data_IF_865422585002
#
_entry.id   IF_865422585002
#
_cell.length_a   1.000
_cell.length_b   1.000
_cell.length_c   1.000
_cell.angle_alpha   90.00
_cell.angle_beta   90.00
_cell.angle_gamma   90.00
#
_symmetry.space_group_name_H-M   'P 1'
#
loop_
_entity.id
_entity.type
_entity.pdbx_description
1 polymer ?
#
# COMPACT_ATOMS: atom_id res chain seq x y z
N UNK A 1 2.82 -0.78 1.75
CA UNK A 1 3.81 -1.41 1.67
C UNK A 1 4.43 -2.11 3.34
N UNK A 2 3.80 -0.70 4.26
CA UNK A 2 4.74 -0.48 5.25
C UNK A 2 3.65 -1.74 6.24
N UNK A 3 2.36 -2.45 5.89
CA UNK A 3 1.48 -3.28 5.78
C UNK A 3 2.21 -4.81 5.56
N UNK A 4 3.13 -5.09 4.69
CA UNK A 4 3.52 -5.80 4.34
C UNK A 4 4.92 -6.52 5.24
N UNK A 5 5.82 -5.30 5.55
CA UNK A 5 6.90 -5.15 6.68
C UNK A 5 6.03 -5.21 7.92
N UNK A 6 5.13 -4.89 8.52
CA UNK A 6 4.35 -4.77 9.69
C UNK A 6 4.50 -6.43 10.11
N UNK A 7 3.25 -6.81 9.13
CA UNK A 7 2.87 -8.76 9.21
C UNK A 7 4.21 -9.39 8.58
N UNK A 8 5.80 -8.76 7.94
CA UNK A 8 6.45 -9.66 7.85
C UNK A 8 6.50 -11.02 6.93
N UNK A 9 5.16 -10.43 5.92
CA UNK A 9 5.30 -10.89 4.62
C UNK A 9 4.45 -11.01 3.56
N UNK A 10 3.83 -11.28 2.87
CA UNK A 10 2.87 -11.07 1.69
C UNK A 10 1.57 -11.97 1.47
N UNK A 11 0.70 -11.38 1.51
CA UNK A 11 -0.41 -12.03 1.28
C UNK A 11 -0.26 -13.06 0.06
N UNK A 12 -1.18 -14.02 -0.13
CA UNK A 12 -1.63 -14.79 -1.16
C UNK A 12 -2.37 -14.57 -2.35
N UNK A 13 -3.13 -13.48 -1.65
CA UNK A 13 -3.86 -12.54 -2.56
C UNK A 13 -4.54 -11.64 -2.00
N UNK A 14 -4.97 -10.20 -2.58
CA UNK A 14 -5.57 -8.90 -2.06
C UNK A 14 -6.63 -8.95 -2.34
N UNK A 15 -7.18 -8.17 -1.62
CA UNK A 15 -8.83 -7.85 -2.46
C UNK A 15 -8.96 -6.78 -2.19
N UNK A 16 -9.12 -6.04 -3.06
CA UNK A 16 -9.05 -4.45 -3.52
C UNK A 16 -10.62 -4.11 -3.79
N UNK A 17 -10.79 -2.86 -3.45
CA UNK A 17 -11.69 -2.09 -4.30
C UNK A 17 -11.55 -1.73 -5.52
N UNK A 18 -12.66 -1.24 -6.26
CA UNK A 18 -12.58 -0.54 -7.52
C UNK A 18 -12.09 1.14 -7.22
N UNK A 19 -10.59 1.09 -6.69
CA UNK A 19 -10.25 2.53 -6.54
C UNK A 19 -9.66 2.68 -7.61
N UNK A 20 -9.73 4.14 -7.94
CA UNK A 20 -9.01 4.66 -9.39
C UNK A 20 -7.49 4.51 -9.38
N UNK A 21 -6.94 4.40 -8.31
CA UNK A 21 -5.31 4.29 -7.65
C UNK A 21 -4.80 2.96 -8.78
N UNK A 22 -5.92 1.86 -8.66
CA UNK A 22 -6.01 0.15 -8.69
C UNK A 22 -6.49 -0.07 -10.28
N UNK A 23 -7.69 0.55 -10.27
CA UNK A 23 -8.65 0.75 -11.71
C UNK A 23 -8.76 1.67 -12.71
N UNK A 24 -7.79 1.79 -13.63
CA UNK A 24 -8.26 3.04 -14.75
C UNK A 24 -9.67 2.91 -15.22
N UNK A 25 -9.75 2.02 -15.38
CA UNK A 25 -11.66 1.86 -16.29
C UNK A 25 -12.58 0.60 -15.65
N UNK A 26 -13.83 0.62 -15.94
CA UNK A 26 -14.48 -0.74 -15.88
C UNK A 26 -14.87 -0.93 -17.06
N UNK A 27 -14.67 -1.90 -17.75
CA UNK A 27 -15.39 -2.48 -19.36
C UNK A 27 -16.75 -2.71 -18.92
N UNK A 28 -17.51 -2.84 -19.66
CA UNK A 28 -18.94 -3.40 -19.66
C UNK A 28 -19.16 -4.62 -19.51
N UNK A 29 -18.21 -5.53 -20.13
CA UNK A 29 -17.69 -7.13 -19.73
C UNK A 29 -17.23 -7.32 -18.39
N UNK A 30 -17.61 -6.62 -17.32
CA UNK A 30 -16.96 -6.69 -15.89
C UNK A 30 -15.45 -6.89 -15.83
N UNK A 31 -14.93 -6.79 -17.15
CA UNK A 31 -13.16 -6.69 -17.34
C UNK A 31 -13.02 -5.74 -16.75
N UNK A 32 -11.70 -5.22 -16.15
CA UNK A 32 -10.80 -3.80 -15.56
C UNK A 32 -9.94 -3.80 -16.47
N UNK A 33 -9.69 -2.51 -16.58
CA UNK A 33 -8.17 -2.32 -16.86
C UNK A 33 -7.75 -1.42 -15.47
N UNK A 34 -6.54 -1.39 -15.60
CA UNK A 34 -5.61 -1.88 -14.57
C UNK A 34 -4.82 0.16 -14.75
N UNK A 35 -4.14 0.65 -13.75
CA UNK A 35 -3.00 1.57 -13.80
C UNK A 35 -2.33 1.24 -14.14
N UNK A 36 -1.37 1.62 -14.81
CA UNK A 36 0.38 1.08 -15.17
C UNK A 36 1.24 1.16 -14.00
N UNK A 37 1.15 1.67 -13.08
CA UNK A 37 1.67 1.51 -11.51
C UNK A 37 1.48 0.16 -10.54
N UNK A 38 -0.05 -0.24 -11.22
CA UNK A 38 -0.78 -1.55 -10.43
C UNK A 38 -0.12 -2.66 -10.53
N UNK A 39 0.09 -2.85 -11.95
CA UNK A 39 0.79 -4.43 -12.28
C UNK A 39 2.29 -4.53 -12.10
N UNK A 40 2.93 -3.17 -12.16
CA UNK A 40 4.08 -3.13 -11.00
C UNK A 40 4.21 -3.64 -9.64
N UNK A 41 2.93 -3.12 -8.94
CA UNK A 41 3.00 -3.87 -7.74
C UNK A 41 2.92 -5.13 -7.64
N UNK A 42 1.47 -5.82 -8.35
CA UNK A 42 1.61 -7.03 -8.32
C UNK A 42 2.67 -8.33 -8.16
N UNK A 43 3.38 -8.03 -9.53
CA UNK A 43 4.72 -8.18 -10.40
C UNK A 43 5.59 -8.62 -9.24
N UNK A 44 5.91 -7.21 -8.28
CA UNK A 44 6.77 -7.37 -7.42
C UNK A 44 7.05 -8.19 -6.00
N UNK A 45 5.45 -8.00 -5.68
CA UNK A 45 5.28 -8.80 -4.83
C UNK A 45 4.60 -10.61 -4.91
N UNK A 46 3.77 -10.73 -6.03
CA UNK A 46 3.51 -11.32 -6.34
C UNK A 46 2.51 -12.26 -5.98
N UNK A 47 1.48 -11.23 -5.50
CA UNK A 47 0.41 -11.74 -4.98
C UNK A 47 -0.66 -11.59 -6.11
N UNK A 48 -2.23 -12.54 -5.75
CA UNK A 48 -2.80 -12.68 -6.85
C UNK A 48 -4.03 -11.23 -6.56
N UNK A 49 -4.35 -10.48 -7.32
CA UNK A 49 -5.15 -9.34 -7.15
C UNK A 49 -6.93 -9.62 -7.31
N UNK A 50 -7.45 -9.68 -6.25
CA UNK A 50 -8.94 -9.82 -6.76
C UNK A 50 -9.44 -8.50 -6.20
N UNK A 51 -10.74 -8.37 -6.81
CA UNK A 51 -11.57 -6.97 -6.68
C UNK A 51 -13.03 -7.09 -6.31
N UNK A 52 -13.34 -6.57 -5.71
CA UNK A 52 -15.08 -6.60 -5.24
C UNK A 52 -15.59 -6.72 -6.53
N UNK A 53 -17.11 -7.19 -6.06
CA UNK A 53 -18.42 -7.26 -7.25
C UNK A 53 -19.14 -5.44 -7.32
N UNK A 54 -18.75 -4.95 -8.41
CA UNK A 54 -20.01 -3.47 -8.50
C UNK A 54 -20.51 -3.43 -8.08
N UNK A 55 -21.24 -2.04 -7.26
CA UNK A 55 -22.38 -2.21 -6.75
C UNK A 55 -22.59 -3.07 -5.26
N UNK A 56 -21.72 -4.10 -4.54
CA UNK A 56 -21.70 -5.07 -4.24
C UNK A 56 -21.43 -4.28 -2.65
N UNK A 57 -22.00 -3.63 -1.67
CA UNK A 57 -21.46 -2.78 -1.02
C UNK A 57 -20.91 -3.80 0.52
N UNK A 58 -21.71 -5.26 0.57
CA UNK A 58 -21.52 -6.03 1.47
C UNK A 58 -20.20 -6.69 1.36
N UNK A 59 -19.14 -7.06 0.23
CA UNK A 59 -18.15 -7.98 0.18
C UNK A 59 -16.88 -6.71 1.10
N UNK A 60 -17.51 -5.22 1.28
CA UNK A 60 -16.30 -4.46 2.51
C UNK A 60 -16.82 -4.75 3.58
N UNK A 61 -17.85 -5.02 4.36
CA UNK A 61 -18.47 -4.65 5.53
C UNK A 61 -17.43 -4.48 6.40
N UNK A 62 -16.59 -5.57 6.50
CA UNK A 62 -15.80 -6.11 7.45
C UNK A 62 -14.62 -4.71 7.67
N UNK A 63 -14.22 -4.16 6.23
CA UNK A 63 -13.28 -3.28 5.98
C UNK A 63 -13.93 -1.76 6.79
N UNK A 64 -14.85 -1.77 6.40
CA UNK A 64 -15.74 -0.69 6.86
C UNK A 64 -15.85 -0.63 8.37
N UNK A 65 -16.56 -1.39 8.51
CA UNK A 65 -16.23 -2.19 10.26
C UNK A 65 -15.06 -2.07 11.11
N UNK A 66 -14.23 -2.33 10.07
CA UNK A 66 -12.32 -2.29 10.97
C UNK A 66 -11.70 -0.79 10.52
N UNK A 67 -11.72 -0.05 9.96
CA UNK A 67 -11.72 1.34 9.51
C UNK A 67 -12.40 2.00 10.82
N UNK A 68 -13.61 1.85 11.21
CA UNK A 68 -14.42 2.82 12.30
C UNK A 68 -14.05 2.21 13.25
N UNK A 69 -13.90 0.86 13.80
CA UNK A 69 -13.07 0.56 15.21
C UNK A 69 -11.96 0.98 15.03
N UNK A 70 -11.06 1.29 14.34
CA UNK A 70 -9.86 1.99 14.07
C UNK A 70 -9.62 3.61 14.59
N UNK A 71 -10.68 4.05 13.86
CA UNK A 71 -10.84 5.22 14.21
C UNK A 71 -11.33 5.86 15.70
N UNK A 72 -12.12 5.18 16.30
CA UNK A 72 -12.92 5.47 17.75
C UNK A 72 -11.97 4.86 18.56
N UNK A 73 -11.23 4.05 18.45
CA UNK A 73 -10.28 3.25 19.33
C UNK A 73 -8.61 3.84 19.28
N UNK A 74 -8.40 3.86 18.29
CA UNK A 74 -7.57 4.66 18.25
C UNK A 74 -7.20 5.87 17.71
N UNK A 75 -7.82 7.17 17.20
CA UNK A 75 -8.11 8.55 16.67
C UNK A 75 -9.11 9.30 17.92
N UNK A 76 -9.29 8.52 18.73
CA UNK A 76 -10.31 9.39 19.74
C UNK A 76 -9.72 9.18 20.81
N UNK A 77 -9.87 10.42 22.21
CA UNK A 77 -9.25 11.88 21.01
C UNK A 77 -8.46 11.50 20.05
N UNK A 78 -8.27 13.01 19.32
CA UNK A 78 -7.70 13.22 18.28
C UNK A 78 -5.94 12.69 18.71
N UNK A 79 -5.38 12.09 18.22
CA UNK A 79 -3.88 11.84 18.83
C UNK A 79 -3.17 13.41 18.46
N UNK A 80 -2.40 13.69 19.65
CA UNK A 80 -1.16 15.17 19.14
C UNK A 80 -0.01 14.07 19.00
N UNK A 81 0.83 14.57 18.07
CA UNK A 81 2.09 14.14 18.10
C UNK A 81 3.24 15.17 17.16
N UNK A 82 3.90 15.23 17.30
CA UNK A 82 5.09 15.95 16.79
C UNK A 82 5.54 16.07 15.11
N UNK A 83 4.91 15.06 14.63
CA UNK A 83 5.33 14.20 13.36
C UNK A 83 4.19 13.05 13.01
N UNK A 84 4.12 12.75 12.12
CA UNK A 84 3.47 11.58 11.07
C UNK A 84 4.14 10.05 11.41
N UNK A 85 5.86 10.36 11.77
CA UNK A 85 6.39 9.21 11.95
C UNK A 85 5.95 8.66 13.47
N UNK A 86 5.73 9.86 14.38
CA UNK A 86 5.50 9.71 15.50
C UNK A 86 3.93 8.74 15.79
N UNK A 87 3.47 9.42 15.27
CA UNK A 87 2.03 8.89 15.26
C UNK A 87 1.44 7.69 14.75
N UNK A 88 2.88 7.74 13.35
CA UNK A 88 2.89 5.53 13.11
C UNK A 88 2.91 4.82 13.95
N UNK A 89 4.40 5.33 14.72
CA UNK A 89 5.07 4.30 15.76
C UNK A 89 3.98 4.18 17.02
N UNK A 90 3.15 5.05 17.22
CA UNK A 90 2.45 4.71 18.19
C UNK A 90 1.34 4.16 18.04
N UNK A 91 0.56 4.42 16.80
CA UNK A 91 -0.60 3.46 15.94
C UNK A 91 0.15 2.15 16.31
N UNK A 92 1.03 1.51 15.56
CA UNK A 92 2.16 0.78 15.19
C UNK A 92 2.07 -0.34 17.19
N UNK A 93 2.53 0.56 17.71
CA UNK A 93 2.65 0.32 19.35
C UNK A 93 0.79 -0.44 20.05
N UNK A 94 0.06 -0.05 19.34
CA UNK A 94 -1.11 0.20 19.62
C UNK A 94 -1.51 -1.38 19.15
N UNK A 95 -1.51 -1.30 17.98
CA UNK A 95 -2.03 -2.65 17.10
C UNK A 95 -1.10 -3.77 17.33
N UNK A 96 -0.12 -3.70 17.93
CA UNK A 96 1.13 -4.68 18.75
C UNK A 96 0.18 -5.11 20.10
N UNK A 97 0.16 -4.25 20.94
CA UNK A 97 -0.54 -4.55 22.11
C UNK A 97 -1.62 -5.04 22.27
N UNK A 98 -3.16 -4.58 21.17
CA UNK A 98 -3.82 -5.37 20.99
C UNK A 98 -3.78 -6.64 20.44
N UNK A 99 -2.52 -7.86 20.19
CA UNK A 99 -2.36 -9.09 19.91
C UNK A 99 -2.75 -9.67 20.99
N UNK A 100 -2.96 -9.10 22.25
CA UNK A 100 -3.17 -9.74 23.32
C UNK A 100 -4.39 -9.69 23.70
N UNK A 101 -5.38 -9.12 22.88
CA UNK A 101 -7.02 -9.22 23.08
C UNK A 101 -7.49 -10.47 22.37
N UNK A 102 -8.87 -10.84 22.50
CA UNK A 102 -9.50 -11.72 21.81
C UNK A 102 -10.55 -11.09 20.95
N UNK A 103 -10.66 -11.48 19.36
CA UNK A 103 -11.24 -10.34 18.83
C UNK A 103 -12.96 -11.21 18.33
N UNK A 104 -13.86 -10.67 18.92
CA UNK A 104 -15.54 -11.25 18.74
C UNK A 104 -15.41 -12.41 19.91
N UNK A 105 -16.00 -13.63 18.82
CA UNK A 105 -16.34 -14.84 19.81
C UNK A 105 -14.99 -16.08 19.70
N UNK A 106 -13.99 -15.56 19.12
CA UNK A 106 -12.75 -16.44 19.06
C UNK A 106 -12.67 -16.85 20.52
N UNK A 107 -12.12 -18.16 20.80
CA UNK A 107 -11.11 -18.31 21.65
C UNK A 107 -10.11 -18.09 21.87
N UNK A 108 -9.11 -17.77 20.86
CA UNK A 108 -7.65 -17.55 20.70
C UNK A 108 -7.78 -15.74 21.15
N UNK A 109 -6.71 -15.55 21.27
CA UNK A 109 -6.21 -14.58 20.91
C UNK A 109 -5.30 -13.77 19.92
N UNK A 110 -5.70 -12.35 19.43
CA UNK A 110 -5.55 -12.11 17.96
C UNK A 110 -4.07 -12.66 17.63
N UNK A 111 -3.08 -12.39 18.35
CA UNK A 111 -1.57 -12.52 18.22
C UNK A 111 -1.80 -14.17 18.29
N UNK A 112 -2.43 -15.10 19.15
CA UNK A 112 -1.95 -16.81 18.69
C UNK A 112 -2.72 -17.03 16.94
N UNK A 113 -3.50 -16.46 16.64
CA UNK A 113 -4.47 -16.58 15.41
C UNK A 113 -3.35 -15.73 14.40
N UNK A 114 -2.63 -14.89 14.76
CA UNK A 114 -1.59 -13.97 13.48
C UNK A 114 -0.45 -15.05 13.55
N UNK A 115 0.07 -16.07 14.03
CA UNK A 115 1.08 -16.83 13.99
C UNK A 115 0.90 -18.11 12.90
N UNK A 116 -0.55 -18.55 12.95
CA UNK A 116 -1.52 -19.15 11.96
C UNK A 116 -1.49 -18.28 10.70
N UNK A 117 -1.52 -17.27 10.47
CA UNK A 117 -1.85 -16.47 9.15
C UNK A 117 -0.46 -16.08 8.59
N UNK A 118 0.20 -15.93 9.84
CA UNK A 118 1.74 -15.41 8.90
C UNK A 118 2.81 -16.82 8.44
N UNK A 119 2.27 -17.92 8.88
CA UNK A 119 2.90 -18.82 8.32
C UNK A 119 2.66 -18.91 6.86
N UNK A 120 1.43 -18.72 6.81
CA UNK A 120 1.17 -18.52 5.44
C UNK A 120 1.01 -17.61 4.21
N UNK A 121 2.22 -16.46 4.77
CA UNK A 121 2.48 -15.44 4.23
C UNK A 121 3.55 -15.94 3.06
N UNK A 122 4.09 -15.40 1.82
CA UNK A 122 5.11 -15.30 1.34
C UNK A 122 6.62 -14.07 2.08
N UNK A 123 7.61 -15.10 2.02
CA UNK A 123 8.93 -13.80 2.18
C UNK A 123 8.69 -12.53 1.49
N UNK A 124 8.63 -11.32 2.08
CA UNK A 124 9.18 -10.47 1.39
C UNK A 124 10.53 -10.34 0.34
N UNK A 125 10.08 -9.50 -0.73
CA UNK A 125 11.46 -9.28 -1.47
C UNK A 125 12.28 -8.48 -1.04
N UNK A 126 13.76 -9.23 -1.39
CA UNK A 126 14.62 -8.81 -0.85
C UNK A 126 15.25 -6.76 -0.71
N UNK A 127 14.27 -6.37 -2.11
CA UNK A 127 14.57 -4.87 -2.40
C UNK A 127 13.23 -4.88 -2.23
N UNK A 128 12.48 -3.61 -1.31
CA UNK A 128 11.19 -3.23 -1.29
C UNK A 128 10.67 -2.44 -2.50
N UNK A 129 10.10 -2.76 -3.02
CA UNK A 129 9.28 -1.60 -4.11
C UNK A 129 9.39 -0.17 -4.02
N UNK A 130 10.24 0.39 -4.47
CA UNK A 130 10.13 1.46 -4.97
C UNK A 130 9.27 2.68 -5.66
N UNK A 131 7.68 3.18 -4.71
CA UNK A 131 7.08 4.28 -5.03
C UNK A 131 7.22 5.05 -5.98
N UNK A 132 7.96 5.08 -6.84
CA UNK A 132 8.39 6.12 -7.54
C UNK A 132 7.90 6.55 -8.88
N UNK A 133 7.31 7.45 -9.54
CA UNK A 133 6.76 7.54 -10.97
C UNK A 133 8.29 8.11 -12.22
N UNK A 134 8.70 6.57 -12.71
CA UNK A 134 9.69 6.84 -13.70
C UNK A 134 8.81 7.32 -14.90
N UNK A 135 10.00 8.36 -15.73
CA UNK A 135 9.90 8.95 -16.53
C UNK A 135 11.05 9.32 -17.75
N UNK A 136 11.20 9.31 -18.80
CA UNK A 136 12.37 9.58 -19.95
C UNK A 136 12.17 11.25 -19.49
N UNK A 137 13.15 11.39 -19.91
CA UNK A 137 13.31 12.75 -19.93
C UNK A 137 14.68 13.30 -20.49
N UNK A 138 14.99 14.72 -21.05
CA UNK A 138 15.99 15.32 -21.56
C UNK A 138 16.44 16.25 -20.59
N UNK A 139 18.22 15.88 -20.61
CA UNK A 139 18.81 16.90 -19.62
C UNK A 139 19.01 18.17 -20.76
N UNK A 140 18.83 19.13 -20.61
CA UNK A 140 19.23 20.42 -21.02
C UNK A 140 20.92 20.77 -20.94
N UNK A 141 20.96 21.61 -22.22
CA UNK A 141 22.23 22.18 -21.88
C UNK A 141 22.91 23.17 -20.70
N UNK A 142 22.07 22.87 -19.87
CA UNK A 142 22.20 23.84 -18.75
C UNK A 142 21.94 22.85 -17.79
N UNK A 143 22.00 21.23 -17.71
CA UNK A 143 22.11 20.44 -16.68
C UNK A 143 20.83 20.46 -15.94
N UNK A 144 19.57 20.71 -16.13
CA UNK A 144 18.14 20.79 -16.15
C UNK A 144 17.16 19.70 -16.72
N UNK A 145 16.41 18.79 -15.83
CA UNK A 145 15.19 17.85 -16.06
C UNK A 145 14.16 18.65 -16.16
N UNK A 146 12.98 19.16 -16.99
CA UNK A 146 11.53 19.30 -17.33
C UNK A 146 10.84 18.47 -16.61
N UNK A 147 10.34 18.21 -15.45
CA UNK A 147 9.22 17.69 -14.61
C UNK A 147 7.79 18.08 -14.16
N UNK A 148 6.99 18.45 -15.17
CA UNK A 148 5.68 18.89 -14.94
C UNK A 148 5.70 20.33 -15.22
N UNK A 149 5.57 21.45 -14.28
CA UNK A 149 5.82 22.92 -14.26
C UNK A 149 7.39 22.76 -13.90
N UNK A 150 8.24 22.38 -13.65
CA UNK A 150 9.58 22.88 -12.35
C UNK A 150 10.24 22.31 -13.41
N UNK A 151 11.72 22.79 -13.34
CA UNK A 151 13.12 22.27 -13.54
C UNK A 151 14.27 22.00 -12.79
N UNK A 152 14.35 20.60 -13.03
CA UNK A 152 15.23 19.77 -11.42
C UNK A 152 16.74 19.82 -12.03
N UNK A 153 17.29 20.36 -11.29
CA UNK A 153 19.00 20.71 -11.29
C UNK A 153 19.41 18.44 -11.10
N UNK A 154 20.49 18.33 -12.55
CA UNK A 154 20.88 17.23 -12.55
C UNK A 154 22.81 17.16 -12.56
N UNK A 155 23.01 16.53 -12.19
CA UNK A 155 24.79 16.09 -12.47
C UNK A 155 25.03 16.58 -13.98
N UNK A 156 25.83 17.29 -14.27
CA UNK A 156 26.56 17.64 -15.68
C UNK A 156 26.89 16.45 -16.71
N UNK A 157 27.44 15.60 -16.10
CA UNK A 157 27.76 13.93 -16.92
C UNK A 157 26.43 13.17 -17.31
N UNK A 158 25.09 13.96 -17.04
CA UNK A 158 24.15 13.55 -17.69
C UNK A 158 23.32 14.03 -18.91
N UNK A 159 24.36 15.30 -19.21
CA UNK A 159 23.82 16.14 -19.96
C UNK A 159 23.80 15.81 -21.70
N UNK A 160 24.80 14.82 -21.74
CA UNK A 160 24.98 13.96 -23.36
C UNK A 160 24.01 12.89 -23.47
N UNK A 161 23.36 12.40 -22.22
CA UNK A 161 22.65 10.94 -22.24
C UNK A 161 20.86 10.58 -22.12
N UNK A 162 20.47 10.21 -23.21
CA UNK A 162 18.56 9.90 -22.78
C UNK A 162 18.71 8.57 -21.99
N UNK A 163 18.42 9.26 -20.70
CA UNK A 163 18.14 8.13 -19.51
C UNK A 163 16.81 8.33 -18.67
N UNK A 164 16.05 6.89 -18.85
CA UNK A 164 15.24 7.12 -17.62
C UNK A 164 15.59 7.02 -16.59
N UNK A 165 14.87 8.05 -15.28
CA UNK A 165 14.58 8.15 -14.32
C UNK A 165 13.71 7.54 -13.47
#
# INVERSE_FOLDING_TARGET
>A
MSAFAFFGGVPLSLLYDNLKIAVAKICGDGKRERTRAFPELVSHYLFADRFGRPGKGNDKGNVEGLVKHARLNFMVPIPEAASFDELNARLEAQCRQRQAERAGRHAETIGARLVADTAALRALPVVPLEPCEKRSGRVSSTALVRYRCNDYSVPTRLMASRRSW
#
